data_IF_129793816717
#
_entry.id   IF_129793816717
#
_cell.length_a   1.000
_cell.length_b   1.000
_cell.length_c   1.000
_cell.angle_alpha   90.00
_cell.angle_beta   90.00
_cell.angle_gamma   90.00
#
_symmetry.space_group_name_H-M   'P 1'
#
loop_
_entity.id
_entity.type
_entity.pdbx_description
1 polymer ?
#
# COMPACT_ATOMS: atom_id res chain seq x y z
N UNK A 1 10.72 -0.76 12.23
CA UNK A 1 10.23 0.28 12.84
C UNK A 1 10.05 -0.06 14.65
N UNK A 2 10.61 0.02 15.72
CA UNK A 2 10.07 -0.54 16.89
C UNK A 2 9.38 0.96 17.90
N UNK A 3 8.16 0.48 18.20
CA UNK A 3 7.30 1.24 19.37
C UNK A 3 8.67 1.42 20.47
N UNK A 4 8.24 2.47 21.10
CA UNK A 4 8.66 3.11 22.07
C UNK A 4 8.12 2.45 23.60
N UNK A 5 9.28 2.18 24.74
CA UNK A 5 8.10 1.61 25.97
C UNK A 5 6.45 1.89 26.39
N UNK A 6 6.65 3.37 26.00
CA UNK A 6 4.89 4.15 26.14
C UNK A 6 4.22 2.97 25.55
N UNK A 7 4.46 3.29 23.92
CA UNK A 7 3.81 2.96 23.32
C UNK A 7 3.30 1.28 23.01
N UNK A 8 4.34 0.52 23.60
CA UNK A 8 4.32 -0.38 24.26
C UNK A 8 3.38 -1.13 25.35
N UNK A 9 3.09 -0.43 26.27
CA UNK A 9 2.10 -0.01 27.34
C UNK A 9 0.94 0.44 26.97
N UNK A 10 0.33 1.13 26.08
CA UNK A 10 -0.61 2.09 25.44
C UNK A 10 -1.29 0.59 24.86
N UNK A 11 -0.62 -0.04 24.00
CA UNK A 11 -1.30 -1.10 23.12
C UNK A 11 -1.05 -2.19 24.00
N UNK A 12 -0.46 -2.85 25.16
CA UNK A 12 -0.95 -3.59 25.98
C UNK A 12 -1.83 -3.71 27.11
N UNK A 13 -2.28 -2.08 27.30
CA UNK A 13 -3.42 -1.83 27.87
C UNK A 13 -4.79 -1.71 27.30
N UNK A 14 -4.38 -1.52 25.87
CA UNK A 14 -5.75 -1.79 25.16
C UNK A 14 -5.59 -0.40 24.72
N UNK A 15 -5.62 0.59 25.20
CA UNK A 15 -5.69 2.27 24.70
C UNK A 15 -5.50 2.71 23.12
N UNK A 16 -4.22 1.60 22.60
CA UNK A 16 -3.67 1.68 21.01
C UNK A 16 -3.93 0.83 20.65
N UNK A 17 -3.22 1.02 19.25
CA UNK A 17 -3.59 -0.72 18.46
C UNK A 17 -1.82 -0.60 18.06
N UNK A 18 -0.89 -1.97 18.12
CA UNK A 18 -0.01 -1.62 16.66
C UNK A 18 -0.74 -2.03 15.09
N UNK A 19 -0.35 -1.57 14.10
CA UNK A 19 -0.77 -1.71 13.01
C UNK A 19 0.18 -2.11 12.21
N UNK A 20 0.79 -3.18 11.70
CA UNK A 20 1.87 -3.63 11.11
C UNK A 20 3.13 -2.76 11.65
N UNK A 21 3.19 -2.82 12.79
CA UNK A 21 4.70 -2.21 13.21
C UNK A 21 4.22 -0.66 13.40
N UNK A 22 3.40 0.38 13.12
CA UNK A 22 3.10 1.04 13.32
C UNK A 22 2.09 1.89 14.76
N UNK A 23 2.64 2.50 15.12
CA UNK A 23 1.53 2.87 16.38
C UNK A 23 0.40 3.70 15.79
N UNK A 24 -0.56 3.37 16.38
CA UNK A 24 -2.25 3.97 16.15
C UNK A 24 -2.20 4.29 17.93
N UNK A 25 -2.71 5.74 18.19
CA UNK A 25 -2.94 6.22 19.49
C UNK A 25 -4.27 5.93 19.78
N UNK A 26 -4.61 5.14 19.25
CA UNK A 26 -6.64 4.80 19.25
C UNK A 26 -6.85 3.51 19.75
N UNK A 27 -8.03 2.93 20.15
CA UNK A 27 -8.71 1.54 20.24
C UNK A 27 -9.22 1.08 19.41
N UNK A 28 -9.07 1.36 18.11
CA UNK A 28 -10.35 1.51 16.98
C UNK A 28 -9.17 1.30 15.72
N UNK A 29 -9.99 0.30 14.53
CA UNK A 29 -9.19 0.43 13.41
C UNK A 29 -9.34 2.02 12.44
N UNK A 30 -8.32 2.77 12.03
CA UNK A 30 -8.15 3.70 11.20
C UNK A 30 -8.95 4.04 10.51
N UNK A 31 -9.68 5.12 10.26
CA UNK A 31 -11.23 5.26 8.63
C UNK A 31 -9.33 5.60 7.57
N UNK A 32 -10.12 5.76 6.29
CA UNK A 32 -8.61 5.81 5.30
C UNK A 32 -8.38 7.46 5.49
N UNK A 33 -8.92 8.45 6.20
CA UNK A 33 -8.32 9.62 6.01
C UNK A 33 -7.40 9.44 7.17
N UNK A 34 -7.58 9.05 8.54
CA UNK A 34 -6.88 8.21 9.30
C UNK A 34 -5.52 7.62 9.09
N UNK A 35 -5.74 6.86 8.34
CA UNK A 35 -5.13 5.62 7.63
C UNK A 35 -3.66 6.95 6.60
N UNK A 36 -4.20 7.69 6.17
CA UNK A 36 -3.77 8.49 4.93
C UNK A 36 -2.41 9.50 5.88
N UNK A 37 -3.31 9.93 7.41
CA UNK A 37 -2.43 10.70 8.07
C UNK A 37 -1.40 10.17 9.16
N UNK A 38 -1.94 8.83 9.08
CA UNK A 38 -0.52 7.79 9.84
C UNK A 38 0.38 7.38 8.89
N UNK A 39 0.55 7.49 7.45
CA UNK A 39 1.58 7.27 6.82
C UNK A 39 1.99 8.77 5.79
N UNK A 40 1.73 9.80 6.35
CA UNK A 40 1.97 10.80 6.24
C UNK A 40 3.26 11.58 7.43
N UNK A 41 2.62 11.02 8.56
CA UNK A 41 3.65 11.43 9.52
C UNK A 41 5.06 10.49 9.79
N UNK A 42 4.80 9.56 8.81
CA UNK A 42 6.16 8.54 8.74
C UNK A 42 7.03 8.17 7.19
N UNK A 43 6.63 9.33 6.31
CA UNK A 43 7.00 9.35 5.02
C UNK A 43 7.59 10.54 4.58
N UNK A 44 8.59 11.38 3.78
CA UNK A 44 8.68 12.19 3.50
C UNK A 44 7.13 13.14 2.86
N UNK A 45 7.54 14.52 2.94
CA UNK A 45 6.33 15.07 2.19
C UNK A 45 6.22 15.40 1.03
N UNK A 46 7.22 15.01 0.59
CA UNK A 46 7.38 14.84 -1.23
C UNK A 46 6.94 13.47 -1.65
N UNK A 47 6.64 12.50 -0.79
CA UNK A 47 6.44 10.79 -1.38
C UNK A 47 4.95 10.94 -1.95
N UNK A 48 4.96 10.12 -2.88
CA UNK A 48 3.84 9.77 -3.29
C UNK A 48 3.57 8.20 -3.05
N UNK A 49 2.26 7.76 -2.27
CA UNK A 49 2.21 6.46 -1.74
C UNK A 49 2.16 5.59 -2.87
N UNK A 50 2.56 4.27 -3.18
CA UNK A 50 2.62 3.39 -4.40
C UNK A 50 2.24 1.87 -3.79
N UNK A 51 2.03 0.98 -4.07
CA UNK A 51 1.82 -0.43 -4.21
C UNK A 51 1.41 -0.65 -2.90
N UNK A 52 1.54 -1.62 -1.71
CA UNK A 52 1.45 -1.75 -0.32
C UNK A 52 0.72 -1.06 0.78
N UNK A 53 2.19 0.04 0.32
CA UNK A 53 1.53 1.47 1.06
C UNK A 53 0.30 2.32 0.81
N UNK A 54 -0.06 2.28 -0.58
CA UNK A 54 -1.35 2.89 -1.57
C UNK A 54 -1.77 1.85 -0.93
N UNK A 55 -2.34 1.00 -1.43
CA UNK A 55 -3.15 -0.10 -0.85
C UNK A 55 -3.43 -0.68 0.74
N UNK A 56 -2.64 -0.51 1.58
CA UNK A 56 -3.16 0.01 2.88
C UNK A 56 -3.54 1.12 3.43
N UNK A 57 -3.68 1.98 2.57
CA UNK A 57 -4.19 3.65 2.67
C UNK A 57 -5.56 3.49 2.31
N UNK A 58 -5.99 2.93 0.59
CA UNK A 58 -7.07 2.89 0.65
C UNK A 58 -8.07 1.52 1.00
N UNK A 59 -7.46 0.66 1.78
CA UNK A 59 -8.29 -0.94 2.29
C UNK A 59 -8.37 -0.73 3.99
N UNK A 60 -7.07 -0.68 4.50
CA UNK A 60 -6.54 -0.88 5.52
C UNK A 60 -5.64 -2.43 5.94
N UNK A 61 -5.84 -3.25 5.14
CA UNK A 61 -5.87 -4.65 4.56
C UNK A 61 -4.45 -4.41 4.50
N UNK A 62 -4.02 -5.66 5.12
CA UNK A 62 -2.14 -5.87 4.55
C UNK A 62 -1.72 -5.25 5.07
N UNK A 63 -0.31 -5.00 4.90
CA UNK A 63 0.33 -3.80 5.49
C UNK A 63 1.44 -2.77 4.73
N UNK A 64 1.13 -1.82 5.81
CA UNK A 64 2.14 -0.20 4.92
C UNK A 64 3.79 -0.13 4.85
N UNK A 65 3.96 -1.59 5.44
CA UNK A 65 5.30 -1.53 5.51
C UNK A 65 5.58 -3.13 5.08
N UNK A 66 7.01 -3.14 3.92
CA UNK A 66 8.20 -1.90 4.27
C UNK A 66 7.53 -0.53 2.86
N UNK A 67 7.51 0.94 3.27
CA UNK A 67 7.39 1.73 2.93
C UNK A 67 7.21 2.11 1.35
N UNK A 68 6.62 1.64 0.28
CA UNK A 68 6.46 1.55 -1.15
C UNK A 68 5.96 2.96 -1.64
N UNK A 69 7.17 4.29 -2.09
CA UNK A 69 6.75 5.47 -1.94
C UNK A 69 7.58 5.64 -3.81
N UNK A 70 6.63 6.48 -4.41
CA UNK A 70 7.31 7.31 -5.65
C UNK A 70 7.84 8.85 -5.47
N UNK A 71 8.74 9.26 -6.27
CA UNK A 71 8.76 10.66 -5.96
C UNK A 71 8.45 11.42 -6.68
N UNK A 72 8.40 12.89 -7.19
CA UNK A 72 8.20 13.77 -8.05
C UNK A 72 9.29 13.78 -8.91
N UNK A 73 8.72 13.98 -10.44
CA UNK A 73 10.31 14.08 -11.32
C UNK A 73 10.95 15.73 -11.23
N UNK A 74 10.18 16.71 -10.52
CA UNK A 74 10.44 17.83 -10.09
C UNK A 74 10.00 18.13 -8.98
N UNK A 75 10.07 18.91 -7.69
CA UNK A 75 11.95 19.22 -7.78
C UNK A 75 12.78 17.54 -7.42
N UNK A 76 14.00 17.84 -8.00
CA UNK A 76 14.60 16.52 -7.80
C UNK A 76 14.84 16.42 -6.28
N UNK A 77 14.82 15.47 -5.88
CA UNK A 77 15.03 14.86 -4.65
C UNK A 77 16.68 14.52 -4.67
N UNK A 78 17.16 14.57 -3.04
CA UNK A 78 18.85 14.11 -3.20
C UNK A 78 19.17 12.83 -3.47
N UNK A 79 19.99 12.47 -4.21
CA UNK A 79 20.83 11.09 -3.90
C UNK A 79 20.72 10.33 -3.48
N UNK A 80 20.88 10.38 -1.80
CA UNK A 80 21.04 10.15 -0.58
C UNK A 80 19.69 9.69 -0.16
N UNK A 81 18.33 10.44 0.02
CA UNK A 81 17.26 10.44 0.00
C UNK A 81 16.48 9.44 -0.76
N UNK A 82 17.27 9.10 -2.70
CA UNK A 82 16.51 8.53 -3.35
C UNK A 82 16.80 7.21 -3.02
N UNK A 83 18.34 7.10 -2.34
CA UNK A 83 18.49 5.40 -2.32
C UNK A 83 17.88 5.16 -0.26
N UNK A 84 18.14 6.41 0.33
CA UNK A 84 17.32 5.87 1.28
C UNK A 84 15.91 5.40 1.68
N UNK A 85 15.35 5.61 0.86
CA UNK A 85 14.01 5.54 0.38
C UNK A 85 13.51 4.61 -0.51
N UNK A 86 14.67 4.19 -1.68
CA UNK A 86 14.27 3.32 -2.50
C UNK A 86 13.28 3.94 -3.84
N UNK A 87 12.98 5.47 -3.50
CA UNK A 87 11.82 5.93 -4.17
C UNK A 87 11.75 5.54 -5.66
N UNK A 88 11.30 5.34 -6.13
CA UNK A 88 10.77 5.13 -7.58
C UNK A 88 10.12 6.65 -8.15
N UNK A 89 10.68 7.05 -9.69
CA UNK A 89 10.28 8.33 -10.06
C UNK A 89 8.48 8.22 -10.46
N UNK A 90 7.53 8.70 -10.27
CA UNK A 90 6.42 8.93 -10.92
C UNK A 90 6.61 9.46 -12.01
N UNK A 91 5.59 8.76 -13.33
CA UNK A 91 5.49 8.93 -14.41
C UNK A 91 3.70 8.76 -14.46
N UNK A 92 3.13 10.54 -14.83
CA UNK A 92 1.85 10.74 -15.06
C UNK A 92 1.18 10.11 -16.24
N UNK A 93 2.06 9.15 -17.34
CA UNK A 93 1.46 8.99 -18.36
C UNK A 93 1.19 7.45 -18.21
N UNK A 94 1.68 6.56 -16.78
CA UNK A 94 1.13 5.37 -16.15
C UNK A 94 0.84 5.31 -15.09
N UNK A 95 0.74 6.63 -14.23
CA UNK A 95 -0.34 6.31 -13.50
C UNK A 95 -1.25 7.64 -13.20
N UNK A 96 -2.18 6.96 -12.47
CA UNK A 96 -3.00 8.12 -11.74
C UNK A 96 -3.07 8.87 -10.36
N UNK A 97 -3.33 9.59 -10.01
CA UNK A 97 -3.08 10.71 -8.27
C UNK A 97 -4.41 10.43 -7.88
N UNK A 98 -4.80 9.99 -6.41
CA UNK A 98 -5.40 11.11 -5.99
C UNK A 98 -4.89 11.68 -4.86
N UNK A 99 -5.20 12.57 -4.35
CA UNK A 99 -5.63 13.35 -3.36
C UNK A 99 -6.20 12.62 -2.37
N UNK A 100 -5.92 12.38 -0.66
CA UNK A 100 -7.04 11.46 -0.35
C UNK A 100 -6.46 12.17 1.55
N UNK A 101 -7.15 13.31 2.06
CA UNK A 101 -6.54 13.73 3.82
C UNK A 101 -5.42 14.96 3.60
N UNK A 102 -5.30 15.55 2.00
CA UNK A 102 -4.39 16.21 1.37
C UNK A 102 -2.76 15.86 1.13
N UNK A 103 -2.69 14.40 1.31
CA UNK A 103 -1.67 13.22 0.69
C UNK A 103 -1.65 13.10 -0.21
N UNK A 104 -0.81 12.89 -1.07
CA UNK A 104 -0.76 12.11 -2.72
C UNK A 104 -0.36 10.96 -2.99
N UNK A 105 -1.51 9.96 -3.22
CA UNK A 105 -1.59 8.38 -3.15
C UNK A 105 -1.63 8.17 -5.01
N UNK A 106 -1.49 7.07 -4.89
CA UNK A 106 -1.74 6.60 -6.26
C UNK A 106 -3.25 6.37 -6.43
N UNK A 107 -4.32 6.45 -7.96
CA UNK A 107 -5.43 6.26 -7.76
C UNK A 107 -5.84 4.49 -7.35
N UNK A 108 -7.13 4.18 -7.62
CA UNK A 108 -7.38 2.40 -7.06
C UNK A 108 -6.63 1.67 -8.30
N UNK A 109 -6.87 2.20 -9.33
CA UNK A 109 -6.43 1.50 -10.85
C UNK A 109 -5.16 1.48 -10.44
N UNK A 110 -4.49 2.30 -10.56
CA UNK A 110 -3.06 2.17 -10.70
C UNK A 110 -2.24 1.63 -9.31
N UNK A 111 -3.02 2.09 -8.51
CA UNK A 111 -2.50 1.30 -6.93
C UNK A 111 -2.58 -0.54 -7.07
N UNK A 112 -3.82 -0.90 -7.91
CA UNK A 112 -3.87 -2.23 -8.46
C UNK A 112 -2.81 -2.97 -8.78
N UNK A 113 -2.35 -2.05 -10.10
CA UNK A 113 -1.24 -2.19 -11.18
C UNK A 113 -0.12 -2.15 -10.36
N UNK A 114 0.29 -1.37 -9.78
CA UNK A 114 1.42 -1.11 -8.51
C UNK A 114 1.46 -2.72 -7.81
N UNK A 115 0.84 -2.79 -6.90
CA UNK A 115 0.30 -3.64 -6.03
C UNK A 115 0.89 -5.48 -7.02
N UNK A 116 0.32 -5.83 -7.96
CA UNK A 116 0.78 -6.73 -8.83
C UNK A 116 2.49 -6.80 -9.14
N UNK A 117 3.05 -5.16 -9.64
CA UNK A 117 3.98 -5.21 -10.09
C UNK A 117 5.37 -5.22 -9.24
N UNK A 118 4.76 -4.78 -8.01
CA UNK A 118 6.50 -4.39 -6.89
C UNK A 118 5.75 -4.44 -5.28
N UNK A 119 4.54 -4.97 -5.47
CA UNK A 119 4.13 -5.56 -3.80
C UNK A 119 5.00 -6.63 -2.75
N UNK A 120 4.97 -6.31 -1.49
CA UNK A 120 6.04 -7.05 -0.63
C UNK A 120 5.69 -8.58 -0.74
N UNK A 121 4.76 -8.92 -0.27
CA UNK A 121 3.91 -10.08 -0.14
C UNK A 121 3.11 -10.81 -1.09
N UNK A 122 3.14 -11.92 -0.97
CA UNK A 122 1.55 -12.71 -1.75
C UNK A 122 0.73 -12.46 -1.19
N UNK A 123 -0.01 -12.80 0.10
CA UNK A 123 -1.00 -12.77 0.61
C UNK A 123 -1.44 -11.66 1.15
N UNK A 124 -0.72 -10.70 1.58
CA UNK A 124 -0.96 -9.11 1.48
C UNK A 124 -1.54 -8.56 0.39
N UNK A 125 -0.51 -8.65 -0.45
CA UNK A 125 -0.84 -7.95 -2.19
C UNK A 125 -2.07 -8.56 -2.56
N UNK A 126 -2.66 -10.00 -2.81
CA UNK A 126 -3.96 -10.50 -3.17
C UNK A 126 -5.27 -9.68 -1.84
N UNK A 127 -4.78 -9.96 -0.77
CA UNK A 127 -5.64 -9.16 0.45
C UNK A 127 -6.37 -7.70 -0.28
N UNK A 128 -5.12 -7.16 -0.59
CA UNK A 128 -5.44 -5.74 -0.89
C UNK A 128 -6.01 -5.26 -1.82
N UNK A 129 -5.88 -6.61 -3.15
CA UNK A 129 -6.65 -6.76 -4.37
C UNK A 129 -7.98 -6.48 -4.42
N UNK A 130 -8.36 -7.87 -3.72
CA UNK A 130 -9.24 -8.17 -3.62
C UNK A 130 -10.32 -7.22 -2.57
N UNK A 131 -9.85 -6.25 -1.59
CA UNK A 131 -10.90 -5.04 -1.04
C UNK A 131 -11.07 -4.14 -1.73
N UNK A 132 -9.63 -3.38 -2.79
CA UNK A 132 -9.67 -2.13 -3.71
C UNK A 132 -10.18 -2.91 -4.94
N UNK A 133 -10.68 -4.02 -5.38
CA UNK A 133 -11.16 -3.99 -6.43
C UNK A 133 -13.11 -4.83 -5.78
N UNK A 134 -13.03 -4.48 -4.62
CA UNK A 134 -14.51 -5.55 -4.09
C UNK A 134 -15.07 -6.47 -4.67
N UNK A 135 -13.75 -7.56 -4.69
CA UNK A 135 -14.07 -8.83 -5.11
C UNK A 135 -13.94 -9.26 -7.03
N UNK A 136 -14.37 -7.98 -7.08
CA UNK A 136 -14.27 -8.01 -8.85
C UNK A 136 -12.17 -8.27 -9.18
N UNK A 137 -12.53 -9.24 -10.48
CA UNK A 137 -11.31 -9.73 -10.93
C UNK A 137 -10.39 -8.11 -11.57
N UNK A 138 -9.41 -8.16 -11.13
CA UNK A 138 -8.28 -6.90 -11.30
C UNK A 138 -8.20 -7.02 -13.01
N UNK A 139 -8.63 -6.06 -13.44
CA UNK A 139 -8.63 -5.63 -15.29
C UNK A 139 -7.43 -6.39 -15.13
N UNK A 140 -7.12 -7.22 -16.66
CA UNK A 140 -5.63 -8.01 -16.42
C UNK A 140 -5.28 -7.53 -17.64
N UNK A 141 -5.19 -6.44 -18.28
CA UNK A 141 -4.60 -5.37 -18.91
C UNK A 141 -2.74 -5.28 -18.52
N UNK A 142 -1.99 -5.94 -18.13
CA UNK A 142 -0.67 -6.29 -17.57
C UNK A 142 0.10 -6.37 -18.85
N UNK A 143 0.22 -6.75 -20.37
CA UNK A 143 0.88 -6.80 -20.96
C UNK A 143 1.55 -5.25 -20.97
N UNK A 144 0.85 -4.13 -21.06
CA UNK A 144 1.80 -3.14 -21.34
C UNK A 144 2.89 -2.68 -20.36
N UNK A 145 2.55 -3.34 -18.87
CA UNK A 145 3.54 -2.87 -18.05
C UNK A 145 4.55 -4.02 -18.35
N UNK A 146 6.18 -3.31 -18.38
CA UNK A 146 7.24 -3.92 -18.64
C UNK A 146 7.83 -4.60 -17.23
N UNK A 147 7.28 -6.10 -17.12
CA UNK A 147 7.97 -6.93 -16.12
C UNK A 147 9.06 -7.74 -16.16
N UNK A 148 10.02 -7.96 -15.58
CA UNK A 148 10.81 -9.31 -15.28
C UNK A 148 10.29 -10.77 -15.11
N UNK A 149 10.76 -11.37 -15.59
CA UNK A 149 10.13 -13.03 -15.46
C UNK A 149 9.81 -13.60 -13.93
N UNK A 150 10.54 -13.08 -13.08
CA UNK A 150 10.13 -13.41 -11.81
C UNK A 150 8.75 -12.30 -10.69
N UNK A 151 8.83 -10.98 -11.51
CA UNK A 151 7.74 -10.21 -11.10
C UNK A 151 6.98 -11.22 -11.82
N UNK A 152 6.86 -10.94 -12.95
CA UNK A 152 5.21 -12.19 -13.81
C UNK A 152 5.01 -12.95 -13.18
N UNK A 153 5.73 -13.78 -12.31
CA UNK A 153 5.47 -15.16 -11.72
C UNK A 153 5.03 -15.10 -10.56
N UNK A 154 5.60 -13.43 -9.77
CA UNK A 154 4.88 -13.32 -8.70
C UNK A 154 3.40 -12.68 -8.71
N UNK A 155 3.16 -11.63 -9.65
CA UNK A 155 1.77 -11.01 -10.38
C UNK A 155 1.02 -12.87 -10.51
N UNK A 156 1.14 -13.45 -11.32
CA UNK A 156 0.42 -14.86 -11.74
C UNK A 156 0.02 -15.64 -9.99
N UNK A 157 1.24 -15.23 -9.19
CA UNK A 157 0.55 -16.23 -7.53
C UNK A 157 0.07 -15.08 -6.88
N UNK A 158 -0.07 -14.03 -6.91
CA UNK A 158 -1.29 -12.82 -6.18
C UNK A 158 -1.96 -13.09 -7.29
N UNK A 159 -2.57 -13.18 -7.97
CA UNK A 159 -3.89 -13.45 -8.93
C UNK A 159 -4.13 -14.92 -8.58
N UNK A 160 -3.61 -15.87 -8.26
CA UNK A 160 -4.03 -17.20 -7.73
C UNK A 160 -4.61 -17.25 -6.55
N UNK A 161 -3.55 -16.40 -5.40
CA UNK A 161 -4.09 -16.44 -4.16
C UNK A 161 -5.28 -15.22 -3.90
N UNK A 162 -5.59 -14.35 -4.72
CA UNK A 162 -7.28 -13.87 -4.60
C UNK A 162 -7.78 -14.13 -5.58
N UNK A 163 -7.67 -15.47 -6.24
CA UNK A 163 -8.84 -16.10 -6.79
C UNK A 163 -9.18 -16.98 -5.88
N UNK A 164 -8.43 -17.43 -4.93
CA UNK A 164 -8.68 -18.60 -3.66
C UNK A 164 -9.12 -17.73 -2.40
N UNK A 165 -8.84 -16.48 -2.29
CA UNK A 165 -9.84 -15.62 -1.25
C UNK A 165 -11.33 -15.24 -1.65
N UNK A 166 -11.34 -14.76 -2.88
CA UNK A 166 -12.76 -13.99 -3.19
C UNK A 166 -13.47 -15.20 -3.63
N UNK A 167 -13.03 -16.67 -3.33
CA UNK A 167 -13.94 -18.21 -3.21
C UNK A 167 -13.99 -18.53 -1.79
N UNK A 168 -13.10 -17.74 -0.77
CA UNK A 168 -13.34 -18.35 0.82
C UNK A 168 -13.77 -17.20 0.91
N UNK A 169 -14.21 -16.31 0.84
CA UNK A 169 -14.65 -15.42 1.46
C UNK A 169 -15.67 -14.00 0.46
N UNK A 170 -16.81 -15.08 -0.26
CA UNK A 170 -17.80 -14.28 -0.60
C UNK A 170 -18.69 -13.14 -0.05
N UNK A 171 -18.74 -13.12 1.41
CA UNK A 171 -19.50 -12.05 2.24
C UNK A 171 -18.93 -10.77 2.57
N UNK A 172 -17.76 -10.71 2.22
CA UNK A 172 -16.74 -9.85 2.96
C UNK A 172 -17.04 -8.62 1.23
N UNK A 173 -17.52 -8.85 0.54
CA UNK A 173 -17.18 -8.40 -1.26
C UNK A 173 -18.12 -8.60 -1.85
N UNK A 174 -19.63 -8.56 -1.23
CA UNK A 174 -20.87 -8.36 -1.80
C UNK A 174 -21.54 -7.17 -0.82
#
# INVERSE_FOLDING_TARGET
MHLTPLEHSAVADGTALSISGLFWARPYFPSRSERVALIARHVPGWAIATANTAGWMWTGMGSPLPFALLRPSRPAISPLAREQWAAREFRAAHHGLARVGGFDCLDRTSTAQEIMSHGSDVDGSATQLLFLTHGEPPQQDWNHVRMSPARRRRATQILARWTELAEDYPDITR
#
